data_IF_017014498703
#
_entry.id   IF_017014498703
#
_cell.length_a   1.000
_cell.length_b   1.000
_cell.length_c   1.000
_cell.angle_alpha   90.00
_cell.angle_beta   90.00
_cell.angle_gamma   90.00
#
_symmetry.space_group_name_H-M   'P 1'
#
loop_
_entity.id
_entity.type
_entity.pdbx_description
1 polymer ?
#
# COMPACT_ATOMS: atom_id res chain seq x y z
N UNK A 1 -8.10 -6.57 -14.42
CA UNK A 1 -7.98 -7.45 -13.51
C UNK A 1 -6.39 -7.26 -13.77
N UNK A 2 -6.36 -6.25 -12.26
CA UNK A 2 -4.81 -6.22 -11.68
C UNK A 2 -4.73 -7.71 -11.11
N UNK A 3 -3.34 -7.68 -10.77
CA UNK A 3 -2.91 -8.69 -9.35
C UNK A 3 -1.42 -8.47 -9.47
N UNK A 4 -0.94 -8.44 -7.77
CA UNK A 4 0.24 -8.17 -7.48
C UNK A 4 0.13 -9.08 -6.08
N UNK A 5 1.86 -9.51 -5.61
CA UNK A 5 1.60 -9.54 -4.60
C UNK A 5 2.61 -8.99 -3.30
N UNK A 6 1.93 -8.74 -2.09
CA UNK A 6 2.96 -8.41 -1.16
C UNK A 6 3.17 -8.95 -0.37
N UNK A 7 4.60 -8.69 0.53
CA UNK A 7 5.47 -9.40 1.61
C UNK A 7 4.61 -9.41 2.70
N UNK A 8 3.64 -10.53 4.01
CA UNK A 8 3.82 -10.63 4.97
C UNK A 8 4.03 -9.19 5.84
N UNK A 9 5.21 -8.74 6.14
CA UNK A 9 5.33 -7.47 6.70
C UNK A 9 5.10 -6.46 6.00
N UNK A 10 4.81 -6.12 4.94
CA UNK A 10 4.25 -5.01 4.38
C UNK A 10 2.27 -5.28 4.68
N UNK A 11 1.98 -6.13 4.83
CA UNK A 11 0.52 -6.62 4.93
C UNK A 11 0.24 -6.21 6.37
N UNK A 12 1.29 -7.01 7.14
CA UNK A 12 1.26 -6.30 8.71
C UNK A 12 1.16 -5.31 9.11
N UNK A 13 1.89 -4.36 8.69
CA UNK A 13 1.90 -3.26 8.85
C UNK A 13 1.05 -2.35 8.22
N UNK A 14 0.24 -2.51 6.99
CA UNK A 14 -1.41 -2.24 6.66
C UNK A 14 -1.96 -2.24 7.45
N UNK A 15 -2.40 -2.91 7.89
CA UNK A 15 -3.18 -4.19 8.99
C UNK A 15 -3.07 -3.06 10.64
N UNK A 16 -1.97 -2.91 10.98
CA UNK A 16 -1.45 -2.29 11.92
C UNK A 16 -1.45 -1.14 11.93
N UNK A 17 -1.15 -0.22 10.71
CA UNK A 17 -0.97 1.14 11.20
C UNK A 17 -2.45 2.05 10.76
N UNK A 18 -3.13 1.63 9.38
CA UNK A 18 -3.74 1.68 9.06
C UNK A 18 -5.62 0.94 9.63
N UNK A 19 -5.83 0.94 10.81
CA UNK A 19 -6.91 -0.16 11.10
C UNK A 19 -7.93 -0.02 10.76
N UNK A 20 -8.50 1.84 10.41
CA UNK A 20 -9.88 2.03 10.21
C UNK A 20 -9.55 2.57 9.12
N UNK A 21 -8.84 3.13 8.14
CA UNK A 21 -8.60 3.30 7.51
C UNK A 21 -9.68 2.44 5.94
N UNK A 22 -10.56 2.93 5.65
CA UNK A 22 -11.54 2.03 4.45
C UNK A 22 -11.13 1.63 2.89
N UNK A 23 -10.03 2.54 2.64
CA UNK A 23 -9.69 2.12 1.17
C UNK A 23 -8.47 1.16 1.56
N UNK A 24 -7.97 1.15 2.59
CA UNK A 24 -6.80 0.22 2.96
C UNK A 24 -7.77 -1.36 3.23
N UNK A 25 -8.79 -0.72 3.95
CA UNK A 25 -9.50 -2.27 4.61
C UNK A 25 -10.05 -3.08 3.05
N UNK A 26 -10.61 -2.16 2.09
CA UNK A 26 -11.06 -2.52 1.40
C UNK A 26 -10.25 -3.27 0.29
N UNK A 27 -8.82 -2.32 0.09
CA UNK A 27 -7.76 -3.58 -0.53
C UNK A 27 -7.29 -4.56 -0.44
N UNK A 28 -7.13 -4.36 1.55
CA UNK A 28 -6.78 -5.79 2.35
C UNK A 28 -7.94 -7.07 2.01
N UNK A 29 -9.45 -6.74 1.62
CA UNK A 29 -10.07 -7.91 1.46
C UNK A 29 -10.23 -8.39 0.18
N UNK A 30 -9.24 -8.11 -0.91
CA UNK A 30 -8.99 -8.67 -1.42
C UNK A 30 -7.63 -9.75 -1.60
N UNK A 31 -7.11 -9.64 -0.57
CA UNK A 31 -5.76 -10.77 -0.08
C UNK A 31 -6.22 -12.16 0.16
N UNK A 32 -5.45 -12.48 -0.58
CA UNK A 32 -5.65 -13.80 -0.74
C UNK A 32 -4.21 -14.71 -0.45
N UNK A 33 -3.91 -15.19 0.75
CA UNK A 33 -2.40 -15.73 0.77
C UNK A 33 -1.08 -14.55 0.23
N UNK A 34 -1.41 -13.48 0.94
CA UNK A 34 -0.16 -12.80 0.28
C UNK A 34 -0.69 -12.04 -1.24
N UNK A 35 -1.33 -12.33 -2.31
CA UNK A 35 -1.31 -12.61 -3.53
C UNK A 35 -3.21 -11.67 -3.36
N UNK A 36 -3.09 -10.14 -4.22
CA UNK A 36 -3.92 -9.28 -4.24
C UNK A 36 -4.98 -9.44 -5.90
N UNK A 37 -6.27 -10.01 -5.81
CA UNK A 37 -6.64 -9.98 -7.47
C UNK A 37 -7.96 -8.61 -7.46
N UNK A 38 -7.89 -7.63 -8.06
CA UNK A 38 -8.55 -6.86 -7.98
C UNK A 38 -9.55 -6.58 -9.03
N UNK A 39 -10.95 -6.65 -9.63
CA UNK A 39 -10.99 -6.05 -10.41
C UNK A 39 -12.22 -4.69 -10.85
N UNK A 40 -11.59 -3.76 -9.77
CA UNK A 40 -11.57 -2.53 -9.75
C UNK A 40 -10.41 -1.99 -9.76
N UNK A 41 -10.15 -1.28 -10.81
CA UNK A 41 -9.40 0.03 -11.30
C UNK A 41 -8.98 0.72 -10.41
N UNK A 42 -10.07 1.65 -10.25
CA UNK A 42 -10.42 2.72 -9.43
C UNK A 42 -9.68 2.72 -7.90
N UNK A 43 -9.77 1.27 -7.33
CA UNK A 43 -9.55 0.93 -6.47
C UNK A 43 -7.89 0.92 -5.97
N UNK A 44 -7.67 0.68 -7.26
CA UNK A 44 -6.41 0.15 -7.22
C UNK A 44 -5.46 1.50 -7.53
N UNK A 45 -6.10 2.40 -8.50
CA UNK A 45 -5.20 3.86 -8.27
C UNK A 45 -5.18 4.71 -7.21
N UNK A 46 -6.57 4.52 -6.30
CA UNK A 46 -7.02 5.36 -5.00
C UNK A 46 -5.98 4.59 -3.99
N UNK A 47 -5.67 3.48 -4.39
CA UNK A 47 -4.64 2.81 -3.46
C UNK A 47 -3.30 3.43 -3.81
N UNK A 48 -2.76 3.41 -4.99
CA UNK A 48 -1.20 3.68 -5.55
C UNK A 48 -1.17 5.50 -5.15
N UNK A 49 -2.34 6.41 -5.06
CA UNK A 49 -2.51 7.65 -5.29
C UNK A 49 -2.11 8.10 -3.41
N UNK A 50 -2.89 6.93 -2.66
CA UNK A 50 -2.72 6.97 -1.20
C UNK A 50 -1.21 6.98 -0.79
N UNK A 51 -0.88 5.48 -1.48
CA UNK A 51 0.49 5.28 -0.61
C UNK A 51 1.34 6.15 -0.89
N UNK A 52 1.13 7.22 -2.38
CA UNK A 52 1.62 8.30 -2.70
C UNK A 52 1.97 9.90 -1.43
N UNK A 53 1.13 10.07 -1.19
CA UNK A 53 0.47 10.73 -0.28
C UNK A 53 1.11 10.97 1.47
N UNK A 54 0.31 9.36 1.60
CA UNK A 54 0.65 8.61 2.78
C UNK A 54 2.69 8.94 3.01
N UNK A 55 3.33 8.31 1.48
CA UNK A 55 4.36 8.22 2.44
C UNK A 55 5.33 9.45 2.61
N UNK A 56 4.82 10.63 2.21
CA UNK A 56 4.81 11.97 2.35
C UNK A 56 4.45 12.37 3.86
N UNK A 57 3.49 12.86 3.85
CA UNK A 57 2.73 12.59 5.00
C UNK A 57 3.41 12.05 6.44
N UNK A 58 4.03 10.99 6.43
CA UNK A 58 4.91 10.14 7.41
C UNK A 58 6.74 10.71 6.83
N UNK A 59 7.10 11.58 6.32
CA UNK A 59 8.33 12.21 6.96
C UNK A 59 8.35 13.18 7.76
N UNK A 60 9.89 13.28 8.36
CA UNK A 60 9.81 13.87 9.42
C UNK A 60 9.88 15.16 9.58
N UNK A 61 10.18 16.42 9.90
CA UNK A 61 9.91 17.96 9.86
C UNK A 61 11.03 18.36 9.16
N UNK A 62 12.22 17.61 9.13
CA UNK A 62 13.22 17.71 8.10
C UNK A 62 12.64 17.69 6.30
N UNK A 63 11.61 16.71 6.34
CA UNK A 63 11.34 16.12 5.11
C UNK A 63 12.75 14.82 4.79
N UNK A 64 13.29 14.62 5.43
CA UNK A 64 13.77 13.28 6.04
C UNK A 64 12.76 11.89 5.65
N UNK A 65 13.02 10.66 5.24
CA UNK A 65 12.43 9.62 4.93
C UNK A 65 12.45 9.18 6.23
N UNK A 66 11.40 8.45 7.31
CA UNK A 66 11.18 7.39 8.25
C UNK A 66 11.06 6.45 7.95
N UNK A 67 10.80 5.28 9.20
CA UNK A 67 10.62 4.08 8.51
C UNK A 67 9.30 4.02 7.86
N UNK A 68 8.25 4.67 8.31
CA UNK A 68 7.16 4.63 7.94
C UNK A 68 6.85 4.68 6.67
N UNK A 69 7.42 6.19 5.81
CA UNK A 69 7.81 6.65 4.31
C UNK A 69 8.43 5.10 3.97
N UNK A 70 9.75 5.13 4.13
CA UNK A 70 10.13 3.67 3.56
C UNK A 70 9.26 2.26 3.09
N UNK A 71 8.72 2.00 4.25
CA UNK A 71 8.00 0.90 3.95
C UNK A 71 6.59 1.15 3.23
N UNK A 72 5.75 2.60 3.38
CA UNK A 72 4.88 2.97 1.94
C UNK A 72 5.53 2.94 0.60
N UNK A 73 6.80 3.70 0.81
CA UNK A 73 7.50 3.53 -0.91
C UNK A 73 7.52 2.05 -0.82
N UNK A 74 8.13 1.58 -0.56
CA UNK A 74 8.78 -0.10 -0.52
C UNK A 74 7.14 -0.74 -1.07
N UNK A 75 6.14 -0.66 -0.91
CA UNK A 75 4.95 -1.35 -0.76
C UNK A 75 4.51 -1.11 -2.31
N UNK A 76 4.57 0.14 -2.54
CA UNK A 76 4.12 0.79 -4.28
C UNK A 76 4.86 0.58 -4.68
N UNK A 77 6.21 0.75 -4.07
CA UNK A 77 7.12 0.59 -5.41
C UNK A 77 7.51 -1.34 -5.94
N UNK A 78 6.84 -2.18 -5.03
CA UNK A 78 6.75 -3.94 -5.01
C UNK A 78 5.24 -3.66 -5.95
N UNK A 79 4.29 -2.82 -5.75
CA UNK A 79 3.13 -3.07 -6.56
C UNK A 79 3.21 -2.74 -7.82
N UNK A 80 4.32 -1.05 -8.62
CA UNK A 80 4.43 -0.72 -9.68
C UNK A 80 5.49 -1.80 -10.42
N UNK A 81 6.12 -2.44 -9.56
CA UNK A 81 7.02 -3.26 -10.16
C UNK A 81 6.37 -4.80 -11.15
N UNK A 82 5.16 -5.22 -10.76
CA UNK A 82 4.30 -6.31 -10.52
C UNK A 82 3.06 -5.89 -11.71
N UNK A 83 3.20 -4.85 -12.16
CA UNK A 83 1.95 -4.28 -12.99
C UNK A 83 2.17 -3.67 -14.10
N UNK A 84 3.43 -2.96 -14.33
CA UNK A 84 3.88 -2.49 -15.52
C UNK A 84 5.03 -2.92 -16.13
#
# INVERSE_FOLDING_TARGET
MIKFKLKKEQIEFLKKTYPDNKLIQRVLSFEKEGIFEMDDENTYIDFMDYLDDESVAWMDENYDATPQTIMLESIRDDIFCQTN
#
